data_IF_824973040296
#
_entry.id   IF_824973040296
#
_cell.length_a   1.000
_cell.length_b   1.000
_cell.length_c   1.000
_cell.angle_alpha   90.00
_cell.angle_beta   90.00
_cell.angle_gamma   90.00
#
_symmetry.space_group_name_H-M   'P 1'
#
loop_
_entity.id
_entity.type
_entity.pdbx_description
1 polymer ?
#
# COMPACT_ATOMS: atom_id res chain seq x y z
N UNK A 1 28.88 -21.12 -9.34
CA UNK A 1 27.97 -20.65 -8.54
C UNK A 1 27.53 -19.05 -9.45
N UNK A 2 26.37 -18.86 -9.38
CA UNK A 2 26.23 -17.85 -9.98
C UNK A 2 25.57 -16.96 -8.87
N UNK A 3 26.54 -15.92 -8.44
CA UNK A 3 25.96 -14.69 -7.98
C UNK A 3 25.01 -13.85 -8.77
N UNK A 4 23.98 -14.04 -8.43
CA UNK A 4 22.48 -12.71 -8.60
C UNK A 4 22.90 -11.77 -7.75
N UNK A 5 23.74 -10.81 -8.69
CA UNK A 5 24.07 -9.35 -8.35
C UNK A 5 22.45 -9.09 -7.80
N UNK A 6 22.03 -8.53 -6.20
CA UNK A 6 20.89 -8.12 -6.00
C UNK A 6 20.76 -6.53 -7.17
N UNK A 7 20.07 -6.80 -8.40
CA UNK A 7 19.67 -5.21 -8.88
C UNK A 7 19.79 -4.21 -7.74
N UNK A 8 20.84 -3.47 -7.04
CA UNK A 8 20.54 -2.08 -6.30
C UNK A 8 19.66 -1.24 -6.80
N UNK A 9 18.79 -1.29 -6.41
CA UNK A 9 17.21 -0.47 -6.46
C UNK A 9 17.71 0.56 -6.02
N UNK A 10 17.22 1.99 -7.05
CA UNK A 10 17.67 3.44 -6.63
C UNK A 10 16.60 2.95 -4.77
N UNK A 11 17.28 3.76 -4.38
CA UNK A 11 16.92 4.09 -2.83
C UNK A 11 15.00 4.41 -2.32
N UNK A 12 14.57 3.25 -2.78
CA UNK A 12 13.35 3.00 -3.10
C UNK A 12 12.48 2.66 -1.84
N UNK A 13 11.62 4.06 -1.09
CA UNK A 13 11.76 2.90 0.32
C UNK A 13 10.21 2.59 0.67
N UNK A 14 9.48 2.69 -0.68
CA UNK A 14 8.11 2.61 -0.91
C UNK A 14 7.82 1.41 -1.79
N UNK A 15 7.36 0.27 -1.44
CA UNK A 15 6.21 -1.12 -2.17
C UNK A 15 5.12 -0.75 -2.07
N UNK A 16 4.57 -1.15 -3.50
CA UNK A 16 3.44 -1.46 -3.85
C UNK A 16 3.33 -3.55 -3.81
N UNK A 17 2.36 -3.33 -2.92
CA UNK A 17 2.41 -4.81 -2.78
C UNK A 17 0.89 -5.54 -2.85
N UNK A 18 0.46 -6.86 -3.96
CA UNK A 18 -0.16 -7.21 -4.14
C UNK A 18 -0.71 -8.62 -3.75
N UNK A 19 -1.75 -9.15 -3.83
CA UNK A 19 -1.67 -10.86 -3.30
C UNK A 19 -2.11 -11.08 -4.67
N UNK A 20 -1.56 -12.13 -4.99
CA UNK A 20 -1.68 -13.16 -6.06
C UNK A 20 -2.41 -14.69 -6.44
N UNK A 21 -1.96 -14.96 -4.91
CA UNK A 21 -2.68 -16.76 -4.63
C UNK A 21 -3.51 -16.28 -3.47
N UNK A 22 -4.64 -17.21 -2.98
CA UNK A 22 -5.37 -18.15 -2.46
C UNK A 22 -4.54 -18.31 -0.89
N UNK A 23 -4.94 -18.89 0.11
CA UNK A 23 -4.92 -19.28 1.28
C UNK A 23 -4.66 -20.41 1.27
N UNK A 24 -4.75 -21.49 0.10
CA UNK A 24 -3.87 -22.95 0.85
C UNK A 24 -2.86 -22.91 0.87
N UNK A 25 -2.56 -23.78 2.16
CA UNK A 25 -0.91 -24.18 2.48
C UNK A 25 -0.18 -22.99 3.37
N UNK A 26 -0.38 -21.87 4.04
CA UNK A 26 0.52 -20.91 4.41
C UNK A 26 -0.06 -20.21 5.47
N UNK A 27 1.29 -20.04 6.15
CA UNK A 27 1.47 -19.27 7.69
C UNK A 27 0.32 -17.98 7.52
N UNK A 28 -0.40 -18.04 7.48
CA UNK A 28 -2.23 -16.83 7.63
C UNK A 28 -1.46 -15.32 8.08
N UNK A 29 -0.43 -15.74 9.36
CA UNK A 29 -0.15 -14.22 9.99
C UNK A 29 0.86 -13.19 9.45
N UNK A 30 1.56 -13.44 8.27
CA UNK A 30 2.28 -12.45 7.59
C UNK A 30 1.49 -11.70 7.16
N UNK A 31 0.91 -12.17 6.34
CA UNK A 31 0.03 -11.95 5.01
C UNK A 31 -1.42 -10.94 5.71
N UNK A 32 -2.17 -11.42 7.06
CA UNK A 32 -2.60 -10.56 7.80
C UNK A 32 -2.15 -9.82 8.73
N UNK A 33 -1.45 -9.47 9.05
CA UNK A 33 -0.22 -8.25 9.49
C UNK A 33 -0.57 -7.58 8.38
N UNK A 34 0.22 -7.97 6.90
CA UNK A 34 0.23 -6.53 5.56
C UNK A 34 -1.26 -6.34 5.13
N UNK A 35 -2.37 -7.08 6.01
CA UNK A 35 -3.74 -6.80 5.07
C UNK A 35 -4.30 -7.34 3.96
N UNK A 36 -3.61 -8.08 3.40
CA UNK A 36 -3.82 -8.93 2.42
C UNK A 36 -4.74 -10.07 2.38
N UNK A 37 -5.80 -9.64 2.83
CA UNK A 37 -7.01 -10.95 3.05
C UNK A 37 -7.49 -11.58 2.16
N UNK A 38 -7.41 -11.20 1.00
CA UNK A 38 -8.55 -11.86 -0.23
C UNK A 38 -7.15 -11.46 -1.48
N UNK A 39 -7.47 -12.00 -2.13
CA UNK A 39 -6.58 -12.29 -3.40
C UNK A 39 -7.63 -10.96 -4.28
N UNK A 40 -6.07 -10.28 -4.95
CA UNK A 40 -6.38 -9.02 -5.76
C UNK A 40 -6.22 -8.00 -4.40
N UNK A 41 -5.88 -7.92 -3.17
CA UNK A 41 -6.50 -7.13 -2.44
C UNK A 41 -4.19 -6.44 -2.78
N UNK A 42 -4.11 -4.78 -2.38
CA UNK A 42 -3.10 -4.25 -2.50
C UNK A 42 -2.70 -3.27 -1.73
N UNK A 43 -1.44 -2.93 -1.25
CA UNK A 43 -1.40 -2.09 -0.28
C UNK A 43 -0.23 -1.31 -0.53
N UNK A 44 0.34 -0.16 0.03
CA UNK A 44 1.55 0.34 0.29
C UNK A 44 2.26 0.34 1.70
N UNK A 45 3.70 -0.45 1.39
CA UNK A 45 4.57 -0.63 2.63
C UNK A 45 5.79 0.18 2.57
N UNK A 46 6.18 0.30 4.04
CA UNK A 46 7.57 1.19 4.23
C UNK A 46 8.17 -0.06 4.41
N UNK A 47 9.42 0.88 3.20
CA UNK A 47 10.40 -0.59 3.41
C UNK A 47 11.58 0.22 4.40
N UNK A 48 11.83 -1.28 5.41
CA UNK A 48 13.06 -1.30 6.16
C UNK A 48 13.36 -2.79 6.10
N UNK A 49 14.66 -2.88 6.82
CA UNK A 49 15.15 -4.18 6.77
C UNK A 49 14.23 -5.61 7.32
N UNK A 50 12.87 -5.10 8.25
CA UNK A 50 12.01 -5.79 8.64
C UNK A 50 10.87 -6.33 7.64
N UNK A 51 10.64 -5.41 6.93
CA UNK A 51 9.74 -5.16 5.96
C UNK A 51 9.52 -6.15 4.75
N UNK A 52 11.50 -5.88 4.16
CA UNK A 52 11.78 -6.49 3.39
C UNK A 52 11.93 -8.15 3.39
N UNK A 53 12.49 -8.74 4.87
CA UNK A 53 12.31 -10.10 5.56
C UNK A 53 10.79 -10.37 5.38
N UNK A 54 10.23 -9.50 5.55
CA UNK A 54 8.55 -10.17 5.72
C UNK A 54 8.23 -10.79 4.27
N UNK A 55 8.35 -9.29 3.59
CA UNK A 55 8.01 -10.08 1.95
C UNK A 55 8.76 -10.32 1.27
N UNK A 56 9.54 -11.20 1.71
CA UNK A 56 10.55 -12.24 1.17
C UNK A 56 10.22 -13.28 1.62
N UNK A 57 9.24 -13.85 2.58
CA UNK A 57 8.79 -14.81 3.14
C UNK A 57 7.47 -14.86 2.77
N UNK A 58 6.64 -13.76 2.35
CA UNK A 58 5.40 -13.87 1.22
C UNK A 58 5.40 -14.05 0.29
N UNK A 59 7.13 -13.76 -0.85
CA UNK A 59 7.05 -13.50 -1.89
C UNK A 59 6.39 -14.76 -3.18
N UNK A 60 6.07 -16.05 -2.69
CA UNK A 60 5.67 -16.83 -3.23
C UNK A 60 3.69 -16.75 -3.41
N UNK A 61 3.44 -16.07 -2.64
CA UNK A 61 2.01 -15.35 -2.90
C UNK A 61 1.30 -13.80 -3.34
N UNK A 62 3.15 -13.10 -3.35
CA UNK A 62 2.39 -11.56 -3.45
C UNK A 62 3.19 -11.66 -4.86
N UNK A 63 2.93 -10.36 -5.72
CA UNK A 63 3.63 -9.38 -6.19
C UNK A 63 3.69 -8.50 -6.14
N UNK A 64 5.17 -7.46 -5.94
CA UNK A 64 5.18 -6.33 -5.13
C UNK A 64 6.71 -5.70 -5.94
N UNK A 65 6.37 -4.82 -5.94
CA UNK A 65 7.48 -3.45 -6.69
C UNK A 65 7.37 -2.40 -6.41
N UNK A 66 8.04 -1.03 -7.30
CA UNK A 66 8.09 -0.15 -6.43
C UNK A 66 7.31 0.81 -7.60
N UNK A 67 6.37 1.73 -7.22
CA UNK A 67 4.98 2.62 -7.55
C UNK A 67 5.72 3.48 -8.18
N UNK A 68 5.59 4.15 -9.52
CA UNK A 68 5.59 5.73 -9.77
C UNK A 68 4.09 6.49 -9.45
N UNK A 69 4.78 7.67 -9.43
CA UNK A 69 3.45 8.24 -9.33
C UNK A 69 2.32 8.39 -10.41
N UNK A 70 2.61 8.09 -11.24
CA UNK A 70 1.19 7.84 -12.39
C UNK A 70 0.38 6.98 -11.87
N UNK A 71 0.52 5.93 -11.61
CA UNK A 71 0.68 4.66 -10.96
C UNK A 71 -0.19 5.11 -9.31
N UNK A 72 0.67 5.71 -8.76
CA UNK A 72 -0.34 5.87 -6.98
C UNK A 72 -1.50 6.66 -7.19
N UNK A 73 -1.02 7.64 -8.10
CA UNK A 73 -2.06 8.50 -8.67
C UNK A 73 -3.25 8.17 -9.10
N UNK A 74 -3.03 7.33 -10.31
CA UNK A 74 -4.33 6.63 -10.82
C UNK A 74 -5.02 5.70 -10.31
N UNK A 75 -4.27 5.10 -9.55
CA UNK A 75 -4.99 3.67 -8.02
C UNK A 75 -5.48 5.07 -7.12
N UNK A 76 -5.06 5.63 -6.41
CA UNK A 76 -6.19 6.64 -5.39
C UNK A 76 -7.36 7.58 -5.97
N UNK A 77 -7.19 7.73 -7.06
CA UNK A 77 -8.57 8.45 -7.82
C UNK A 77 -9.30 7.51 -8.22
N UNK A 78 -8.75 6.19 -9.00
CA UNK A 78 -10.09 5.28 -9.44
C UNK A 78 -10.28 4.68 -8.20
N UNK A 79 -9.87 3.99 -7.32
CA UNK A 79 -9.90 3.07 -6.32
C UNK A 79 -9.99 3.06 -5.19
N UNK A 80 -9.46 4.91 -4.81
CA UNK A 80 -9.63 5.22 -3.16
C UNK A 80 -10.61 5.28 -2.61
N UNK A 81 -10.22 4.62 -1.51
CA UNK A 81 -11.31 4.22 -0.51
C UNK A 81 -10.64 4.84 1.08
N UNK A 82 -11.30 5.85 1.47
CA UNK A 82 -11.08 6.13 2.74
C UNK A 82 -11.83 5.49 3.91
N UNK A 83 -10.97 4.99 4.85
CA UNK A 83 -11.80 4.45 6.24
C UNK A 83 -12.34 5.33 7.22
N UNK A 84 -13.26 6.13 7.25
CA UNK A 84 -13.91 6.53 7.81
C UNK A 84 -14.63 6.10 9.27
N UNK A 85 -15.17 6.12 10.22
CA UNK A 85 -15.33 6.05 11.22
C UNK A 85 -15.53 4.21 11.15
N UNK A 86 -14.79 3.41 11.41
CA UNK A 86 -14.83 2.22 10.41
C UNK A 86 -14.68 1.74 9.01
N UNK A 87 -15.90 2.67 8.45
CA UNK A 87 -16.94 2.52 6.82
C UNK A 87 -15.56 2.50 5.62
N UNK A 88 -15.80 1.72 4.39
CA UNK A 88 -15.75 2.02 3.69
C UNK A 88 -16.13 3.07 2.80
N UNK A 89 -15.76 4.06 2.81
CA UNK A 89 -16.28 5.57 1.59
C UNK A 89 -15.23 5.42 0.45
N UNK A 90 -16.05 5.86 -0.67
CA UNK A 90 -14.76 6.06 -1.63
C UNK A 90 -14.50 8.06 -1.42
N UNK A 91 -13.48 7.95 -2.13
CA UNK A 91 -12.86 9.39 -2.02
C UNK A 91 -13.30 10.31 -3.28
N UNK A 92 -14.19 10.90 -3.08
CA UNK A 92 -15.08 11.43 -3.97
C UNK A 92 -14.48 13.18 -3.62
N UNK A 93 -14.56 13.53 -2.77
CA UNK A 93 -14.38 15.07 -2.51
C UNK A 93 -12.51 15.36 -1.22
N UNK A 94 -12.88 16.45 -1.27
CA UNK A 94 -11.20 16.57 -0.40
C UNK A 94 -11.87 16.58 0.98
N UNK A 95 -13.18 17.40 0.90
CA UNK A 95 -13.63 17.30 2.53
C UNK A 95 -13.73 15.86 3.43
N UNK A 96 -13.76 14.86 2.56
CA UNK A 96 -13.47 13.54 2.93
C UNK A 96 -12.20 13.08 3.94
N UNK A 97 -11.11 13.85 2.95
CA UNK A 97 -9.40 14.11 3.20
C UNK A 97 -9.38 14.43 4.65
N UNK A 98 -9.77 15.95 5.22
CA UNK A 98 -10.08 16.66 5.96
C UNK A 98 -10.66 16.23 6.68
N UNK A 99 -11.37 14.91 7.47
CA UNK A 99 -11.69 14.80 8.65
C UNK A 99 -10.87 13.44 9.19
N UNK A 100 -10.14 12.94 8.56
CA UNK A 100 -9.46 12.11 9.20
C UNK A 100 -7.79 11.92 9.21
N UNK A 101 -7.37 12.54 7.75
CA UNK A 101 -5.91 12.98 7.50
C UNK A 101 -5.68 14.47 7.85
N UNK A 102 -6.62 15.35 7.98
CA UNK A 102 -6.77 16.50 8.14
C UNK A 102 -6.13 17.09 9.10
N UNK A 103 -6.17 16.05 10.36
CA UNK A 103 -5.47 16.95 11.61
C UNK A 103 -3.59 16.69 11.59
N UNK A 104 -3.49 16.15 10.26
CA UNK A 104 -1.70 15.99 10.35
C UNK A 104 -1.13 17.27 8.97
N UNK A 105 -2.15 17.81 8.53
CA UNK A 105 -2.09 18.78 7.62
C UNK A 105 -2.48 17.92 5.94
N UNK A 106 -3.00 16.67 5.61
CA UNK A 106 -2.94 16.25 4.79
C UNK A 106 -4.78 16.37 4.44
N UNK A 107 -5.42 17.82 3.90
CA UNK A 107 -6.19 18.43 3.31
C UNK A 107 -7.27 18.19 1.75
N UNK A 108 -6.11 17.56 1.21
CA UNK A 108 -6.24 16.81 0.09
C UNK A 108 -6.11 16.12 -0.39
N UNK A 109 -6.62 15.51 -1.82
CA UNK A 109 -6.19 14.00 -2.38
C UNK A 109 -4.69 14.54 -3.00
N UNK A 110 -4.08 15.65 -3.71
CA UNK A 110 -2.66 15.37 -4.17
C UNK A 110 -1.99 15.55 -2.62
N UNK A 111 -2.20 16.21 -1.79
CA UNK A 111 -1.39 15.88 -0.41
C UNK A 111 -1.24 14.31 0.04
N UNK A 112 -2.51 13.68 -0.18
CA UNK A 112 -2.39 12.29 0.37
C UNK A 112 -1.62 11.82 -0.43
N UNK A 113 -1.69 11.78 -2.01
CA UNK A 113 -0.86 10.92 -2.75
C UNK A 113 0.72 11.63 -2.35
N UNK A 114 0.88 12.72 -2.35
CA UNK A 114 2.41 13.31 -1.97
C UNK A 114 3.02 12.36 -0.46
N UNK A 115 2.03 12.27 0.41
CA UNK A 115 2.87 12.11 1.59
C UNK A 115 2.72 10.49 1.34
N UNK A 116 2.14 9.85 0.43
CA UNK A 116 1.85 8.09 0.59
C UNK A 116 3.40 7.94 -0.56
N UNK A 117 3.42 8.74 -1.66
CA UNK A 117 4.64 8.41 -2.85
C UNK A 117 6.00 8.77 -2.06
N UNK A 118 5.98 9.88 -1.20
CA UNK A 118 7.41 10.45 -0.32
C UNK A 118 7.64 9.90 0.78
N UNK A 119 6.43 9.47 1.38
CA UNK A 119 6.35 8.88 3.12
C UNK A 119 7.22 9.47 3.46
N UNK A 120 6.19 10.72 3.34
CA UNK A 120 6.15 11.57 4.62
C UNK A 120 5.99 11.47 6.38
N UNK A 121 6.00 12.35 7.04
CA UNK A 121 6.23 12.18 8.33
C UNK A 121 4.90 11.68 8.94
N UNK A 122 3.88 11.75 8.65
CA UNK A 122 2.49 10.91 8.50
C UNK A 122 2.19 9.71 7.57
N UNK A 123 2.73 8.88 6.91
CA UNK A 123 2.71 8.05 5.90
C UNK A 123 1.83 6.91 6.84
N UNK A 124 1.99 6.23 8.37
CA UNK A 124 1.55 5.47 8.48
C UNK A 124 0.00 6.16 8.75
N UNK A 125 -0.45 7.13 9.24
CA UNK A 125 -1.56 7.83 9.05
C UNK A 125 -2.46 7.78 8.00
N UNK A 126 -1.61 8.36 6.91
CA UNK A 126 -1.98 8.16 5.47
C UNK A 126 -2.75 6.94 5.16
N UNK A 127 -1.22 5.80 5.08
CA UNK A 127 -1.78 4.69 4.53
C UNK A 127 -3.08 3.47 5.59
N UNK A 128 -2.82 3.62 6.97
CA UNK A 128 -4.09 3.35 7.48
C UNK A 128 -5.38 4.10 7.15
N UNK A 129 -5.53 5.09 6.99
CA UNK A 129 -6.90 5.96 6.61
C UNK A 129 -6.98 5.32 4.96
N UNK A 130 -6.47 5.00 4.15
CA UNK A 130 -6.79 4.25 2.71
C UNK A 130 -7.24 2.71 3.36
N UNK A 131 -8.62 2.57 2.73
CA UNK A 131 -8.86 0.98 2.44
C UNK A 131 -8.16 0.23 1.43
N UNK A 132 -7.44 -0.96 2.38
CA UNK A 132 -6.85 -1.70 1.32
C UNK A 132 -7.22 -2.02 -0.26
N UNK A 133 -6.72 -1.76 -1.24
CA UNK A 133 -7.73 -1.67 -2.78
C UNK A 133 -8.04 -2.94 -3.16
N UNK A 134 -9.04 -3.22 -3.98
CA UNK A 134 -9.39 -4.11 -4.18
C UNK A 134 -9.29 -3.83 -5.92
N UNK A 135 -8.17 -4.77 -6.64
CA UNK A 135 -7.71 -5.11 -8.15
C UNK A 135 -8.87 -5.75 -8.70
N UNK A 136 -9.19 -5.63 -9.96
CA UNK A 136 -9.31 -6.42 -11.02
C UNK A 136 -8.13 -7.61 -11.25
N UNK A 137 -8.63 -8.86 -11.89
CA UNK A 137 -7.99 -10.22 -12.61
C UNK A 137 -7.21 -9.31 -13.61
N UNK A 138 -5.99 -9.12 -13.91
CA UNK A 138 -5.60 -8.82 -14.98
C UNK A 138 -5.92 -9.44 -16.56
#
# INVERSE_FOLDING_TARGET
MYGKKSKTLPDAKLAFVIRIRGINGVSLKVLQLLHLRQIFNDIFVKLNKGSINMLRIVEPYIAWGYPNLKSVNALIYKRGYGKIKKQRIVLTDNALIAISPGKYGIICMEGLIHEILMIGKHFTAANNFLWPYKLSSP
#
